data_IF_842395382515
#
_entry.id   IF_842395382515
#
_cell.length_a   1.000
_cell.length_b   1.000
_cell.length_c   1.000
_cell.angle_alpha   90.00
_cell.angle_beta   90.00
_cell.angle_gamma   90.00
#
_symmetry.space_group_name_H-M   'P 1'
#
loop_
_entity.id
_entity.type
_entity.pdbx_description
1 polymer ?
#
# COMPACT_ATOMS: atom_id res chain seq x y z
N UNK A 1 23.52 -49.66 18.68
CA UNK A 1 22.37 -49.00 19.75
C UNK A 1 22.15 -47.69 19.32
N UNK A 2 21.02 -48.09 18.42
CA UNK A 2 19.85 -46.55 17.62
C UNK A 2 18.74 -46.35 18.27
N UNK A 3 18.66 -45.05 19.12
CA UNK A 3 18.05 -44.64 19.60
C UNK A 3 16.53 -43.75 18.68
N UNK A 4 15.43 -44.48 18.69
CA UNK A 4 14.17 -44.32 17.68
C UNK A 4 13.79 -42.92 18.16
N UNK A 5 14.07 -42.10 17.98
CA UNK A 5 13.66 -40.78 18.11
C UNK A 5 11.96 -40.71 17.81
N UNK A 6 11.26 -41.17 18.82
CA UNK A 6 9.55 -41.38 18.42
C UNK A 6 9.12 -39.92 17.51
N UNK A 7 8.49 -40.50 16.48
CA UNK A 7 7.38 -39.56 16.06
C UNK A 7 6.49 -39.10 16.89
N UNK A 8 6.78 -37.51 17.06
CA UNK A 8 5.66 -36.69 17.37
C UNK A 8 4.84 -36.72 16.41
N UNK A 9 4.01 -37.55 16.06
CA UNK A 9 2.54 -37.37 15.49
C UNK A 9 1.56 -36.47 16.35
N UNK A 10 2.08 -35.51 16.39
CA UNK A 10 0.94 -33.85 16.47
C UNK A 10 -0.52 -34.53 15.81
N UNK A 11 -1.66 -34.68 17.13
CA UNK A 11 -2.98 -34.78 16.25
C UNK A 11 -3.45 -33.71 15.03
N UNK A 12 -3.97 -33.98 13.99
CA UNK A 12 -4.06 -32.63 13.31
C UNK A 12 -5.89 -32.27 13.77
N UNK A 13 -6.02 -32.34 14.32
CA UNK A 13 -7.12 -32.10 15.21
C UNK A 13 -7.04 -30.59 16.10
N UNK A 14 -5.56 -30.46 16.16
CA UNK A 14 -5.16 -29.31 17.28
C UNK A 14 -4.37 -28.45 16.37
N UNK A 15 -4.49 -28.67 15.02
CA UNK A 15 -3.84 -27.39 14.32
C UNK A 15 -5.09 -26.59 14.04
N UNK A 16 -6.31 -27.09 13.71
CA UNK A 16 -7.56 -26.22 13.80
C UNK A 16 -7.66 -25.12 13.80
N UNK A 17 -7.04 -24.72 15.19
CA UNK A 17 -7.11 -23.72 15.95
C UNK A 17 -5.78 -22.71 16.30
N UNK A 18 -4.75 -22.96 15.52
CA UNK A 18 -3.66 -22.09 15.76
C UNK A 18 -2.98 -20.87 14.99
N UNK A 19 -4.32 -20.37 14.65
CA UNK A 19 -3.98 -18.93 13.71
C UNK A 19 -3.33 -18.17 14.57
N UNK A 20 -2.58 -17.23 14.71
CA UNK A 20 -2.39 -16.11 15.30
C UNK A 20 -3.27 -15.44 15.88
N UNK A 21 -3.15 -15.03 17.31
CA UNK A 21 -4.18 -14.29 17.68
C UNK A 21 -4.65 -13.08 17.14
N UNK A 22 -5.51 -12.38 16.88
CA UNK A 22 -6.20 -10.82 16.40
C UNK A 22 -5.65 -9.97 17.84
N UNK A 23 -5.03 -9.50 17.82
CA UNK A 23 -4.82 -7.87 18.40
C UNK A 23 -5.78 -7.58 19.11
N UNK A 24 -6.90 -7.32 17.73
CA UNK A 24 -7.89 -6.93 18.55
C UNK A 24 -9.18 -7.81 18.87
N UNK A 25 -10.10 -7.49 19.35
CA UNK A 25 -11.19 -8.12 19.69
C UNK A 25 -12.09 -7.72 18.47
N UNK A 26 -13.04 -8.95 17.95
CA UNK A 26 -14.33 -8.33 16.72
C UNK A 26 -15.01 -7.28 16.94
N UNK A 27 -15.46 -6.74 18.84
CA UNK A 27 -16.00 -5.57 18.96
C UNK A 27 -15.09 -4.21 18.16
N UNK A 28 -13.68 -4.02 18.25
CA UNK A 28 -13.09 -3.33 18.20
C UNK A 28 -12.10 -3.24 16.44
N UNK A 29 -12.54 -4.74 15.87
CA UNK A 29 -12.42 -4.49 14.13
C UNK A 29 -13.92 -4.47 13.84
N UNK A 30 -14.89 -4.21 14.41
CA UNK A 30 -15.97 -3.55 14.05
C UNK A 30 -16.05 -1.62 13.90
N UNK A 31 -15.26 -1.79 15.23
CA UNK A 31 -15.36 0.18 15.22
C UNK A 31 -14.08 0.37 14.20
N UNK A 32 -13.16 -0.18 14.19
CA UNK A 32 -12.49 -0.16 12.94
C UNK A 32 -12.78 0.47 11.87
N UNK A 33 -13.42 -0.63 11.30
CA UNK A 33 -14.07 -0.96 10.13
C UNK A 33 -15.14 0.05 9.96
N UNK A 34 -15.73 0.42 11.11
CA UNK A 34 -16.93 1.81 11.39
C UNK A 34 -16.00 3.10 10.76
N UNK A 35 -14.90 3.23 11.28
CA UNK A 35 -13.86 4.32 11.08
C UNK A 35 -13.45 4.82 9.73
N UNK A 36 -13.10 3.38 9.16
CA UNK A 36 -12.68 3.65 7.89
C UNK A 36 -13.65 3.40 6.82
N UNK A 37 -15.13 3.06 7.01
CA UNK A 37 -16.08 3.13 6.10
C UNK A 37 -16.66 4.49 6.00
N UNK A 38 -16.23 5.24 7.39
CA UNK A 38 -16.95 6.77 7.17
C UNK A 38 -16.05 7.77 6.50
N UNK A 39 -14.44 7.52 6.66
CA UNK A 39 -13.36 8.19 6.17
C UNK A 39 -13.18 7.43 5.65
N UNK A 40 -12.45 7.46 4.74
CA UNK A 40 -11.64 6.24 3.44
C UNK A 40 -10.42 7.09 3.34
N UNK A 41 -10.12 8.01 3.73
CA UNK A 41 -9.37 9.25 3.20
C UNK A 41 -8.37 9.00 4.19
N UNK A 42 -8.33 8.53 5.80
CA UNK A 42 -7.97 8.63 6.93
C UNK A 42 -6.53 8.05 6.98
N UNK A 43 -5.60 8.62 7.87
CA UNK A 43 -3.77 8.02 7.34
C UNK A 43 -4.24 6.87 8.43
N UNK A 44 -3.22 5.47 8.49
CA UNK A 44 -2.88 4.75 8.90
C UNK A 44 -2.39 5.23 10.71
N UNK A 45 -2.07 6.55 10.56
CA UNK A 45 -1.93 7.25 12.07
C UNK A 45 -2.66 7.80 12.64
N UNK A 46 -3.60 7.93 11.87
CA UNK A 46 -4.58 8.94 12.92
C UNK A 46 -5.52 7.81 12.95
N UNK A 47 -5.70 6.32 12.21
CA UNK A 47 -6.36 5.40 12.84
C UNK A 47 -5.48 4.74 14.12
N UNK A 48 -4.59 4.70 14.17
CA UNK A 48 -4.37 4.29 15.05
C UNK A 48 -3.95 4.78 16.51
N UNK A 49 -4.19 6.62 16.49
CA UNK A 49 -4.69 7.52 17.47
C UNK A 49 -5.98 7.28 17.96
N UNK A 50 -6.83 7.44 16.85
CA UNK A 50 -7.96 7.66 17.45
C UNK A 50 -8.81 5.59 17.52
N UNK A 51 -7.81 4.69 17.32
CA UNK A 51 -8.06 2.89 18.03
C UNK A 51 -7.73 3.38 19.52
N UNK A 52 -6.63 4.09 20.05
CA UNK A 52 -5.96 4.30 20.97
C UNK A 52 -6.98 4.82 21.62
N UNK A 53 -7.49 6.05 21.34
CA UNK A 53 -7.92 6.78 21.94
C UNK A 53 -9.49 5.91 22.59
N UNK A 54 -10.02 5.19 21.69
CA UNK A 54 -11.06 4.26 22.19
C UNK A 54 -10.94 2.91 23.05
N UNK A 55 -9.73 2.45 22.94
CA UNK A 55 -9.18 0.87 23.43
C UNK A 55 -8.66 1.38 24.59
N UNK A 56 -8.04 2.40 24.45
CA UNK A 56 -7.05 2.63 25.60
C UNK A 56 -5.67 2.13 25.57
N UNK A 57 -5.14 1.04 24.36
CA UNK A 57 -3.90 0.76 24.11
C UNK A 57 -3.73 1.39 22.68
N UNK A 58 -2.33 1.53 22.87
CA UNK A 58 -1.66 1.81 21.33
C UNK A 58 -0.54 0.78 20.67
N UNK A 59 -1.44 -0.07 19.39
CA UNK A 59 -1.24 -1.11 18.80
C UNK A 59 -0.30 -0.44 17.26
N UNK A 60 0.58 -1.36 16.78
CA UNK A 60 1.43 -0.67 15.85
C UNK A 60 0.93 -0.59 14.57
N UNK A 61 1.24 0.18 14.03
CA UNK A 61 0.63 0.91 12.44
C UNK A 61 0.90 -0.49 11.76
N UNK A 62 2.01 -1.35 11.56
CA UNK A 62 2.15 -2.66 10.91
C UNK A 62 0.96 -3.12 11.43
N UNK A 63 0.72 -3.92 12.87
CA UNK A 63 -0.79 -4.28 13.48
C UNK A 63 -1.88 -3.95 12.54
N UNK A 64 -1.98 -2.58 12.53
CA UNK A 64 -3.35 -1.83 11.98
C UNK A 64 -3.58 -2.42 10.54
N UNK A 65 -2.50 -2.60 9.85
CA UNK A 65 -2.31 -2.74 8.53
C UNK A 65 -2.80 -3.79 8.20
N UNK A 66 -1.89 -4.89 8.88
CA UNK A 66 -2.54 -6.04 8.77
C UNK A 66 -3.69 -6.65 9.00
N UNK A 67 -4.73 -6.21 9.79
CA UNK A 67 -5.87 -6.28 10.61
C UNK A 67 -6.97 -6.19 9.50
N UNK A 68 -6.74 -4.59 9.15
CA UNK A 68 -7.15 -4.28 8.05
C UNK A 68 -7.29 -5.03 6.56
N UNK A 69 -6.16 -4.98 6.12
CA UNK A 69 -5.91 -6.30 5.20
C UNK A 69 -6.05 -7.50 5.02
N UNK A 70 -6.21 -8.28 6.33
CA UNK A 70 -5.81 -9.84 6.34
C UNK A 70 -7.51 -9.98 6.68
N UNK A 71 -8.57 -9.01 7.44
CA UNK A 71 -9.33 -9.79 8.32
C UNK A 71 -10.51 -8.41 8.14
N UNK A 72 -10.51 -7.42 7.34
CA UNK A 72 -11.05 -6.65 6.83
C UNK A 72 -11.31 -6.80 5.22
N UNK A 73 -10.52 -7.07 4.58
CA UNK A 73 -10.29 -7.21 3.52
C UNK A 73 -9.95 -6.19 2.65
N UNK A 74 -10.00 -4.84 3.59
CA UNK A 74 -9.68 -3.99 2.87
C UNK A 74 -8.10 -3.45 2.48
N UNK A 75 -7.69 -3.01 0.88
CA UNK A 75 -7.10 -2.62 0.37
C UNK A 75 -6.85 -1.24 0.66
N UNK A 76 -5.52 -0.85 1.14
CA UNK A 76 -5.00 0.84 0.77
C UNK A 76 -5.02 0.40 -0.35
N UNK A 77 -5.85 1.47 -1.10
CA UNK A 77 -5.28 2.34 -2.60
C UNK A 77 -4.63 3.54 -2.27
N UNK A 78 -3.17 3.33 -2.44
CA UNK A 78 -2.06 4.87 -2.39
C UNK A 78 -2.70 5.37 -3.10
N UNK A 79 -3.30 6.45 -3.18
CA UNK A 79 -3.56 7.50 -4.04
C UNK A 79 -2.30 8.49 -4.88
N UNK A 80 -1.99 7.59 -5.97
CA UNK A 80 -1.24 8.40 -6.91
C UNK A 80 -0.69 9.92 -6.59
N UNK A 81 0.61 10.13 -6.07
CA UNK A 81 0.89 11.41 -6.43
C UNK A 81 0.46 11.75 -7.66
N UNK A 82 -0.44 12.56 -8.30
CA UNK A 82 -0.87 13.18 -9.14
C UNK A 82 0.25 14.06 -9.77
N UNK A 83 0.88 13.59 -10.41
CA UNK A 83 2.40 14.79 -10.82
C UNK A 83 1.34 15.81 -11.41
N UNK A 84 2.27 16.91 -10.68
CA UNK A 84 1.82 18.57 -10.76
C UNK A 84 1.37 18.83 -12.15
N UNK A 85 2.12 18.30 -13.36
CA UNK A 85 1.77 18.92 -14.81
C UNK A 85 0.41 18.06 -14.62
N UNK A 86 -0.45 16.79 -14.37
CA UNK A 86 -1.21 16.30 -14.20
C UNK A 86 -2.78 16.97 -13.40
N UNK A 87 -2.39 18.60 -13.35
CA UNK A 87 -3.10 19.21 -12.62
C UNK A 87 -4.46 18.99 -13.73
N UNK A 88 -5.85 19.45 -12.90
CA UNK A 88 -6.68 19.54 -14.29
C UNK A 88 -7.17 20.65 -15.28
N UNK A 89 -6.35 21.95 -14.42
CA UNK A 89 -6.40 23.28 -14.61
C UNK A 89 -5.33 23.56 -16.07
N UNK A 90 -4.21 22.30 -16.20
CA UNK A 90 -3.18 22.45 -16.91
C UNK A 90 -3.37 21.34 -18.01
N UNK A 91 -4.50 20.52 -17.73
CA UNK A 91 -4.43 19.64 -18.57
C UNK A 91 -5.60 20.36 -19.54
N UNK A 92 -6.86 20.87 -19.01
CA UNK A 92 -7.95 21.49 -19.87
C UNK A 92 -6.89 22.95 -20.99
N UNK A 93 -5.95 24.12 -20.55
CA UNK A 93 -4.96 24.51 -21.45
C UNK A 93 -4.42 23.52 -22.27
N UNK A 94 -3.73 22.61 -21.71
CA UNK A 94 -3.36 21.96 -22.80
C UNK A 94 -3.91 20.86 -24.06
N UNK A 95 -5.08 20.07 -24.14
CA UNK A 95 -6.09 20.19 -24.72
C UNK A 95 -6.53 21.02 -25.86
N UNK A 96 -7.26 22.51 -24.80
CA UNK A 96 -7.73 23.63 -25.75
C UNK A 96 -6.12 24.16 -26.58
N UNK A 97 -5.05 23.94 -26.78
CA UNK A 97 -4.07 24.28 -27.76
C UNK A 97 -3.88 22.86 -28.83
N UNK A 98 -4.41 21.78 -28.58
CA UNK A 98 -4.25 20.76 -29.31
C UNK A 98 -5.70 20.63 -30.17
N UNK A 99 -6.61 20.41 -29.44
CA UNK A 99 -7.49 20.41 -30.05
C UNK A 99 -8.25 20.50 -31.88
N UNK A 100 -7.33 21.63 -32.21
CA UNK A 100 -7.29 21.78 -33.34
C UNK A 100 -6.34 21.02 -34.03
N UNK A 101 -5.31 20.28 -33.93
CA UNK A 101 -4.49 19.95 -34.74
C UNK A 101 -4.82 18.67 -35.33
N UNK A 102 -4.29 18.47 -36.50
CA UNK A 102 -5.06 16.86 -37.08
C UNK A 102 -4.06 16.17 -36.31
N UNK A 103 -4.53 14.44 -35.97
CA UNK A 103 -3.79 13.54 -35.59
C UNK A 103 -2.30 13.21 -36.67
N UNK A 104 -2.07 13.70 -37.60
CA UNK A 104 -1.33 13.13 -38.63
C UNK A 104 -0.29 14.25 -37.99
N UNK A 105 -0.39 15.09 -37.52
CA UNK A 105 0.63 16.63 -37.16
C UNK A 105 1.08 16.21 -36.14
N UNK A 106 0.52 15.25 -35.37
CA UNK A 106 0.84 15.25 -33.56
C UNK A 106 2.30 14.44 -33.66
N UNK A 107 3.10 14.91 -33.34
CA UNK A 107 4.90 13.91 -33.36
C UNK A 107 5.21 14.18 -31.71
N UNK A 108 5.17 13.09 -31.11
CA UNK A 108 5.30 12.27 -29.70
C UNK A 108 6.98 12.09 -29.14
N UNK A 109 7.61 13.26 -28.87
CA UNK A 109 8.95 13.40 -28.86
C UNK A 109 9.15 12.64 -27.24
N UNK A 110 9.45 11.44 -26.67
CA UNK A 110 9.52 11.43 -25.91
C UNK A 110 11.11 11.45 -25.21
N UNK A 111 10.97 12.08 -24.05
CA UNK A 111 12.54 11.43 -23.24
C UNK A 111 12.14 10.22 -22.92
N UNK A 112 12.94 9.44 -23.15
CA UNK A 112 13.69 7.75 -22.27
C UNK A 112 15.15 8.72 -21.76
N UNK A 113 14.73 8.94 -20.89
CA UNK A 113 15.95 9.05 -20.07
C UNK A 113 16.80 7.80 -19.83
N UNK A 114 17.72 7.29 -20.38
CA UNK A 114 18.65 6.42 -20.04
C UNK A 114 19.93 7.34 -20.04
N UNK A 115 19.76 6.51 -18.40
CA UNK A 115 20.72 6.09 -17.14
C UNK A 115 22.37 6.06 -18.43
N UNK A 116 22.86 7.05 -19.37
CA UNK A 116 24.08 6.62 -20.23
C UNK A 116 25.14 8.09 -19.99
N UNK A 117 24.88 9.33 -18.86
CA UNK A 117 25.65 9.78 -18.59
C UNK A 117 26.86 9.91 -18.43
N UNK A 118 26.88 8.85 -17.08
CA UNK A 118 28.20 8.12 -15.96
C UNK A 118 29.05 7.73 -16.62
N UNK A 119 28.62 6.60 -17.70
CA UNK A 119 30.19 6.01 -18.28
C UNK A 119 31.37 7.12 -18.99
N UNK A 120 30.42 7.91 -20.06
CA UNK A 120 31.46 8.98 -20.63
C UNK A 120 32.31 9.83 -20.10
N UNK A 121 32.05 10.34 -18.75
CA UNK A 121 32.77 11.31 -17.69
C UNK A 121 33.59 9.92 -17.60
N UNK A 122 33.66 8.70 -17.50
CA UNK A 122 35.00 7.47 -16.68
C UNK A 122 35.64 7.01 -17.76
N UNK A 123 35.71 7.19 -18.87
CA UNK A 123 36.12 6.89 -19.63
C UNK A 123 37.47 7.93 -20.35
N UNK A 124 37.13 9.25 -20.22
CA UNK A 124 37.71 10.26 -20.33
C UNK A 124 39.26 10.61 -19.21
N UNK A 125 39.07 9.49 -18.27
CA UNK A 125 40.04 10.10 -17.16
C UNK A 125 40.92 8.55 -17.24
N UNK A 126 41.00 7.44 -17.58
CA UNK A 126 41.53 6.33 -17.77
C UNK A 126 42.63 6.20 -18.84
#
# INVERSE_FOLDING_TARGET
LLRTTGSVTCDKSMYAKQGRHYRFSDEQLAVMKDIVTNDPSIFIDELQLKMENITGERVAKLTIWWELHKHLGLTLHKTHSVDPHQRPENWVDYVAKIVGIPPECLVFIGMFFTYLTTVIHLLMFL
#
